data_IF_941172434414
#
_entry.id   IF_941172434414
#
_cell.length_a   1.000
_cell.length_b   1.000
_cell.length_c   1.000
_cell.angle_alpha   90.00
_cell.angle_beta   90.00
_cell.angle_gamma   90.00
#
_symmetry.space_group_name_H-M   'P 1'
#
loop_
_entity.id
_entity.type
_entity.pdbx_description
1 polymer ?
#
# COMPACT_ATOMS: atom_id res chain seq x y z
N UNK A 1 -12.91 -35.03 -13.22
CA UNK A 1 -13.00 -34.16 -14.19
C UNK A 1 -12.02 -33.36 -14.00
N UNK A 2 -10.94 -32.69 -14.28
CA UNK A 2 -9.94 -31.73 -14.11
C UNK A 2 -10.37 -30.64 -14.14
N UNK A 3 -10.69 -29.63 -12.95
CA UNK A 3 -11.39 -28.38 -12.81
C UNK A 3 -10.21 -27.32 -13.36
N UNK A 4 -10.97 -26.31 -14.42
CA UNK A 4 -9.55 -25.52 -14.45
C UNK A 4 -9.26 -24.68 -13.42
N UNK A 5 -8.26 -24.88 -12.46
CA UNK A 5 -7.24 -24.07 -11.53
C UNK A 5 -6.62 -23.20 -12.00
N UNK A 6 -7.55 -21.96 -12.41
CA UNK A 6 -6.97 -20.40 -12.79
C UNK A 6 -6.05 -20.27 -11.54
N UNK A 7 -4.93 -20.37 -12.30
CA UNK A 7 -4.16 -19.94 -10.78
C UNK A 7 -3.87 -18.10 -11.06
N UNK A 8 -4.44 -17.31 -10.44
CA UNK A 8 -4.48 -15.92 -10.45
C UNK A 8 -3.15 -15.64 -9.84
N UNK A 9 -2.37 -15.56 -11.58
CA UNK A 9 -0.91 -14.57 -11.49
C UNK A 9 -1.17 -13.10 -10.86
N UNK A 10 -0.56 -12.78 -10.03
CA UNK A 10 -0.69 -10.87 -9.27
C UNK A 10 -0.46 -10.38 -10.61
N UNK A 11 -1.29 -9.48 -10.83
CA UNK A 11 -0.95 -8.28 -12.29
C UNK A 11 0.12 -7.64 -12.32
N UNK A 12 0.65 -7.39 -11.26
CA UNK A 12 2.14 -6.77 -10.99
C UNK A 12 3.80 -8.07 -11.33
N UNK A 13 3.00 -9.05 -11.11
CA UNK A 13 3.91 -10.54 -11.74
C UNK A 13 3.87 -10.45 -12.88
N UNK A 14 2.77 -10.45 -13.66
CA UNK A 14 2.67 -10.79 -15.33
C UNK A 14 2.90 -9.84 -16.02
N UNK A 15 2.83 -8.01 -15.83
CA UNK A 15 3.63 -7.31 -16.33
C UNK A 15 5.10 -6.71 -16.28
N UNK A 16 5.80 -7.56 -15.62
CA UNK A 16 7.59 -7.80 -15.61
C UNK A 16 8.13 -8.57 -16.21
N UNK A 17 7.33 -9.84 -16.17
CA UNK A 17 8.13 -10.99 -16.58
C UNK A 17 8.88 -11.20 -17.64
N UNK A 18 8.61 -10.18 -18.38
CA UNK A 18 9.62 -9.93 -20.00
C UNK A 18 10.62 -8.76 -19.83
N UNK A 19 10.88 -8.09 -18.57
CA UNK A 19 11.95 -6.85 -18.52
C UNK A 19 12.89 -7.43 -17.52
N UNK A 20 14.25 -6.93 -17.69
CA UNK A 20 15.46 -7.35 -17.53
C UNK A 20 15.43 -6.11 -16.10
N UNK A 21 14.62 -5.57 -15.19
CA UNK A 21 14.22 -5.28 -14.79
C UNK A 21 14.05 -5.60 -13.40
N UNK A 22 14.72 -4.67 -12.31
CA UNK A 22 15.21 -4.90 -11.03
C UNK A 22 13.56 -5.58 -10.25
N UNK A 23 12.76 -5.31 -10.44
CA UNK A 23 11.35 -6.09 -9.78
C UNK A 23 11.74 -7.47 -10.64
N UNK A 24 11.98 -7.90 -12.23
CA UNK A 24 12.10 -9.52 -12.76
C UNK A 24 12.83 -10.05 -11.76
N UNK A 25 14.11 -9.37 -11.63
CA UNK A 25 14.97 -10.05 -10.71
C UNK A 25 14.98 -10.29 -9.23
N UNK A 26 13.88 -9.34 -8.92
CA UNK A 26 13.45 -9.65 -7.59
C UNK A 26 12.66 -10.73 -7.35
N UNK A 27 11.68 -11.00 -8.76
CA UNK A 27 10.46 -11.78 -8.44
C UNK A 27 10.97 -12.90 -8.92
N UNK A 28 12.26 -13.52 -9.59
CA UNK A 28 13.25 -14.46 -9.62
C UNK A 28 13.73 -15.25 -8.23
N UNK A 29 14.08 -14.06 -7.32
CA UNK A 29 14.36 -14.74 -6.23
C UNK A 29 13.42 -14.68 -5.27
N UNK A 30 12.60 -13.82 -5.06
CA UNK A 30 11.25 -14.48 -4.56
C UNK A 30 10.56 -15.81 -4.49
N UNK A 31 10.57 -16.37 -6.06
CA UNK A 31 10.36 -17.73 -5.94
C UNK A 31 11.25 -18.56 -5.17
N UNK A 32 12.54 -18.28 -5.42
CA UNK A 32 13.27 -19.39 -4.84
C UNK A 32 13.62 -19.10 -3.35
N UNK A 33 13.56 -18.16 -2.60
CA UNK A 33 13.53 -17.88 -1.25
C UNK A 33 12.94 -16.08 -0.86
N UNK A 34 11.40 -17.06 -0.70
CA UNK A 34 10.74 -15.43 -0.30
C UNK A 34 10.85 -15.17 1.23
N UNK A 35 11.04 -15.85 2.20
CA UNK A 35 11.48 -15.36 3.29
C UNK A 35 12.60 -14.38 3.24
N UNK A 36 13.21 -14.14 2.66
CA UNK A 36 14.29 -12.67 2.43
C UNK A 36 13.73 -11.88 2.05
N UNK A 37 12.58 -11.93 1.99
CA UNK A 37 12.05 -10.44 1.06
C UNK A 37 10.50 -10.17 2.19
N UNK A 38 10.51 -10.78 3.24
CA UNK A 38 9.63 -11.06 3.88
C UNK A 38 9.89 -10.18 5.16
N UNK A 39 9.69 -8.78 5.29
CA UNK A 39 10.03 -8.00 6.52
C UNK A 39 8.92 -8.10 7.79
N UNK A 40 9.36 -7.56 8.36
CA UNK A 40 8.71 -7.48 9.96
C UNK A 40 7.82 -5.78 10.17
N UNK A 41 7.30 -5.93 10.73
CA UNK A 41 6.39 -4.81 10.63
C UNK A 41 6.98 -3.48 11.11
N UNK A 42 7.89 -3.30 11.80
CA UNK A 42 8.66 -2.53 11.89
C UNK A 42 9.84 -2.17 10.66
N UNK A 43 10.26 -3.35 9.87
CA UNK A 43 11.01 -2.74 8.69
C UNK A 43 10.17 -2.41 8.01
N UNK A 44 9.04 -2.61 7.44
CA UNK A 44 7.83 -2.46 6.88
C UNK A 44 7.86 -0.76 7.00
N UNK A 45 7.53 -0.26 8.37
CA UNK A 45 7.02 1.08 8.75
C UNK A 45 8.72 2.26 8.40
N UNK A 46 9.54 1.36 7.89
CA UNK A 46 10.76 2.19 8.52
C UNK A 46 10.97 2.44 6.37
N UNK A 47 10.37 1.41 5.75
CA UNK A 47 10.40 1.17 4.21
C UNK A 47 9.34 2.15 3.36
N UNK A 48 8.28 2.21 4.55
CA UNK A 48 7.23 3.33 4.29
C UNK A 48 8.11 4.81 4.43
N UNK A 49 8.90 4.63 4.81
CA UNK A 49 10.13 5.94 5.16
C UNK A 49 9.36 6.77 6.52
N UNK A 50 9.14 6.15 7.50
CA UNK A 50 9.03 5.78 9.04
C UNK A 50 8.06 7.11 9.36
N UNK A 51 8.96 7.81 10.68
CA UNK A 51 8.08 9.12 10.86
C UNK A 51 7.98 9.84 9.68
N UNK A 52 9.21 10.19 9.05
CA UNK A 52 9.02 11.04 7.96
C UNK A 52 8.20 10.81 6.96
N UNK A 53 8.05 9.90 6.24
CA UNK A 53 7.04 9.56 5.23
C UNK A 53 5.60 9.38 6.13
N UNK A 54 5.37 9.34 7.38
CA UNK A 54 4.00 9.33 7.93
C UNK A 54 3.70 11.12 8.36
N UNK A 55 4.89 11.89 8.33
CA UNK A 55 4.94 13.43 8.65
C UNK A 55 4.37 14.14 7.18
N UNK A 56 5.19 12.92 5.89
CA UNK A 56 4.81 13.43 4.57
C UNK A 56 3.22 13.66 4.99
N UNK A 57 2.30 12.28 4.67
CA UNK A 57 1.09 11.81 4.48
C UNK A 57 0.11 13.00 5.56
N UNK A 58 0.74 13.01 6.72
CA UNK A 58 -0.35 13.78 7.63
C UNK A 58 -0.19 15.10 6.64
N UNK A 59 0.98 15.78 6.53
CA UNK A 59 1.00 17.19 5.51
C UNK A 59 0.26 17.65 4.31
N UNK A 60 0.03 15.96 3.44
CA UNK A 60 -0.52 16.15 2.86
C UNK A 60 -2.23 15.94 2.59
N UNK A 61 -2.33 15.62 3.76
CA UNK A 61 -4.08 15.36 4.41
C UNK A 61 -4.30 16.98 4.51
N UNK A 62 -3.67 17.81 5.00
CA UNK A 62 -3.65 19.04 6.13
C UNK A 62 -3.92 19.87 4.73
N UNK A 63 -2.83 19.59 3.47
CA UNK A 63 -2.76 20.52 2.81
C UNK A 63 -4.20 21.00 1.98
N UNK A 64 -4.58 19.24 1.88
CA UNK A 64 -5.71 19.07 0.86
C UNK A 64 -7.31 19.67 1.67
N UNK A 65 -7.24 19.53 2.96
CA UNK A 65 -8.15 19.94 3.33
C UNK A 65 -8.24 21.60 3.75
N UNK A 66 -6.62 22.06 3.55
CA UNK A 66 -7.32 23.75 4.00
C UNK A 66 -7.05 23.91 2.47
N UNK A 67 -6.89 23.34 1.72
CA UNK A 67 -7.37 23.66 -0.42
C UNK A 67 -8.86 23.51 -0.22
N UNK A 68 -9.29 22.76 0.29
CA UNK A 68 -10.75 22.36 0.27
C UNK A 68 -11.67 24.01 1.43
N UNK A 69 -11.45 23.97 2.00
CA UNK A 69 -11.51 24.75 2.97
C UNK A 69 -11.40 26.30 2.13
N UNK A 70 -9.91 26.61 1.93
CA UNK A 70 -10.15 27.97 0.78
C UNK A 70 -10.71 27.66 -0.49
N UNK A 71 -11.24 27.09 -1.27
CA UNK A 71 -12.21 27.11 -2.08
C UNK A 71 -13.59 26.83 -1.24
N UNK A 72 -13.90 26.25 -0.58
CA UNK A 72 -15.20 26.16 0.31
C UNK A 72 -15.30 26.44 1.55
N UNK A 73 -14.84 28.21 1.78
CA UNK A 73 -14.85 28.63 3.59
C UNK A 73 -16.48 28.39 4.11
N UNK A 74 -17.79 28.28 3.30
CA UNK A 74 -18.66 27.69 4.21
C UNK A 74 -18.34 26.37 4.84
N UNK A 75 -18.40 25.41 4.40
CA UNK A 75 -17.88 24.06 4.84
C UNK A 75 -17.04 24.23 6.37
N UNK A 76 -16.20 24.49 6.21
CA UNK A 76 -15.41 25.77 7.75
C UNK A 76 -16.28 26.11 8.93
N UNK A 77 -17.12 26.68 8.40
CA UNK A 77 -18.30 26.87 9.67
C UNK A 77 -19.74 26.25 9.47
N UNK A 78 -19.79 25.41 8.86
CA UNK A 78 -20.53 24.14 8.76
C UNK A 78 -20.06 22.76 9.97
N UNK A 79 -18.57 22.85 9.38
CA UNK A 79 -17.99 21.51 10.63
C UNK A 79 -17.58 22.46 11.81
N UNK A 80 -17.21 23.81 12.05
CA UNK A 80 -17.29 24.69 13.21
C UNK A 80 -18.63 24.07 13.86
N UNK A 81 -19.90 24.55 13.72
CA UNK A 81 -21.26 24.50 14.24
C UNK A 81 -21.27 23.33 14.09
N UNK A 82 -20.61 21.89 13.54
CA UNK A 82 -21.53 20.69 13.40
C UNK A 82 -22.69 19.93 12.73
N UNK A 83 -23.01 20.93 11.86
CA UNK A 83 -24.47 21.26 10.86
C UNK A 83 -24.12 20.46 9.65
N UNK A 84 -22.56 19.70 9.95
CA UNK A 84 -22.58 19.12 7.94
C UNK A 84 -23.38 18.17 7.65
N UNK A 85 -23.72 18.30 6.46
CA UNK A 85 -24.94 17.53 5.67
C UNK A 85 -24.13 16.21 5.17
N UNK A 86 -24.89 14.78 4.91
CA UNK A 86 -23.60 13.64 4.79
C UNK A 86 -22.98 13.91 3.68
N UNK A 87 -23.37 14.69 2.58
CA UNK A 87 -22.68 15.40 1.58
C UNK A 87 -21.47 16.02 1.53
N UNK A 88 -21.36 16.54 2.75
CA UNK A 88 -20.33 17.12 3.14
C UNK A 88 -19.55 16.60 3.85
N UNK A 89 -19.85 15.59 4.62
CA UNK A 89 -18.98 14.46 5.72
C UNK A 89 -18.10 13.68 4.26
N UNK A 90 -19.46 13.30 3.43
CA UNK A 90 -18.58 12.75 2.36
C UNK A 90 -17.46 13.28 1.28
N UNK A 91 -17.57 14.65 1.48
CA UNK A 91 -16.74 15.46 0.89
C UNK A 91 -15.60 15.30 1.27
N UNK A 92 -15.44 15.51 2.39
CA UNK A 92 -14.20 15.95 3.49
C UNK A 92 -13.64 14.58 3.77
N UNK A 93 -14.14 13.74 3.52
CA UNK A 93 -13.69 12.75 3.92
C UNK A 93 -13.03 11.76 2.12
N UNK A 94 -13.69 12.03 1.41
CA UNK A 94 -12.74 11.76 0.07
C UNK A 94 -11.87 12.64 -0.28
N UNK A 95 -11.99 14.35 0.09
CA UNK A 95 -10.90 14.91 0.27
C UNK A 95 -9.65 14.40 0.78
N UNK A 96 -9.73 14.00 2.42
CA UNK A 96 -8.97 13.42 3.02
C UNK A 96 -8.28 12.32 2.52
N UNK A 97 -9.27 11.23 2.02
CA UNK A 97 -8.64 10.00 1.35
C UNK A 97 -7.85 10.16 -0.19
N UNK A 98 -8.32 11.12 -0.57
CA UNK A 98 -7.68 11.31 -2.18
C UNK A 98 -5.84 12.10 -1.72
N UNK A 99 -6.06 12.70 -0.43
CA UNK A 99 -5.20 13.86 -0.47
C UNK A 99 -3.57 12.63 0.56
N UNK A 100 -4.39 11.68 1.53
CA UNK A 100 -3.71 10.75 2.25
C UNK A 100 -3.07 9.83 0.95
N UNK A 101 -3.64 9.31 0.10
CA UNK A 101 -3.09 8.17 -0.90
C UNK A 101 -2.22 9.05 -1.81
N UNK A 102 -2.30 10.23 -2.31
CA UNK A 102 -1.27 10.94 -3.25
C UNK A 102 0.20 11.24 -1.86
N UNK A 103 -0.53 11.69 -0.70
CA UNK A 103 0.58 11.55 0.52
C UNK A 103 1.33 10.18 0.38
N UNK A 104 0.85 9.19 0.25
CA UNK A 104 1.50 7.75 0.75
C UNK A 104 2.43 7.70 -0.39
N UNK A 105 2.15 8.14 -1.84
CA UNK A 105 2.67 7.74 -2.97
C UNK A 105 3.82 8.54 -3.15
N UNK A 106 3.56 9.81 -2.15
CA UNK A 106 4.83 10.53 -2.17
C UNK A 106 5.98 10.61 -1.37
N UNK A 107 5.49 10.05 -0.15
CA UNK A 107 5.99 9.65 0.75
C UNK A 107 7.04 8.58 0.89
N UNK A 108 6.62 7.66 0.16
CA UNK A 108 6.95 6.39 -0.06
C UNK A 108 8.14 6.28 -0.63
N UNK A 109 7.87 7.39 -2.22
CA UNK A 109 9.16 7.37 -3.34
C UNK A 109 9.73 8.25 -2.47
N UNK A 110 9.54 9.34 -1.59
CA UNK A 110 10.46 10.72 -1.08
C UNK A 110 11.50 10.31 0.10
N UNK A 111 10.97 9.34 1.08
CA UNK A 111 11.51 9.12 2.19
C UNK A 111 11.10 7.67 2.68
N UNK A 112 10.98 6.64 1.59
CA UNK A 112 10.67 5.55 1.80
C UNK A 112 11.59 4.72 0.52
N UNK A 113 11.62 3.61 0.40
CA UNK A 113 12.33 2.28 0.03
C UNK A 113 11.29 1.61 -0.92
N UNK A 114 10.60 2.19 -1.71
CA UNK A 114 9.56 1.50 -2.92
C UNK A 114 9.96 0.36 -2.98
N UNK A 115 10.85 0.14 -3.35
CA UNK A 115 11.23 -1.21 -4.02
C UNK A 115 11.48 -2.58 -2.78
N UNK A 116 12.06 -1.91 -1.79
CA UNK A 116 11.81 -3.10 -0.84
C UNK A 116 10.47 -3.23 -0.09
N UNK A 117 9.42 -2.29 -0.26
CA UNK A 117 7.82 -2.67 0.42
C UNK A 117 7.45 -3.26 -1.01
N UNK A 118 7.51 -3.47 -2.50
CA UNK A 118 7.34 -3.85 -3.39
C UNK A 118 7.63 -5.43 -3.28
N UNK A 119 8.92 -5.58 -3.18
CA UNK A 119 9.21 -7.13 -2.98
C UNK A 119 8.35 -7.71 -1.87
N UNK A 120 8.36 -6.66 -1.04
CA UNK A 120 7.75 -7.28 0.56
C UNK A 120 6.16 -7.71 -0.05
N UNK A 121 5.42 -7.10 -0.57
CA UNK A 121 3.77 -7.12 -0.94
C UNK A 121 4.06 -8.55 -1.77
N UNK A 122 5.12 -8.48 -3.13
CA UNK A 122 4.94 -9.39 -4.07
C UNK A 122 5.56 -11.14 -3.40
N UNK A 123 6.26 -11.26 -1.99
CA UNK A 123 6.43 -11.91 -1.79
C UNK A 123 4.94 -12.66 -0.96
N UNK A 124 4.49 -12.10 -0.37
CA UNK A 124 3.58 -12.25 0.69
C UNK A 124 2.34 -12.60 -0.17
N UNK A 125 2.30 -12.11 -1.33
CA UNK A 125 1.14 -12.21 -1.85
C UNK A 125 1.54 -14.09 -2.66
N UNK A 126 2.98 -13.83 -3.30
CA UNK A 126 3.28 -15.34 -3.41
C UNK A 126 2.93 -16.72 -2.49
N UNK A 127 3.19 -16.38 -1.58
CA UNK A 127 3.37 -17.22 -0.77
C UNK A 127 1.84 -17.28 -0.03
N UNK A 128 1.31 -16.59 0.29
CA UNK A 128 -0.52 -16.44 0.51
C UNK A 128 -1.09 -17.38 -0.83
N UNK A 129 -0.67 -17.18 -2.06
CA UNK A 129 -1.38 -18.31 -2.92
C UNK A 129 -1.11 -19.32 -2.91
N UNK A 130 0.41 -19.26 -2.87
CA UNK A 130 1.01 -21.09 -2.37
C UNK A 130 0.24 -21.98 -1.32
N UNK A 131 0.04 -20.74 -0.12
CA UNK A 131 -0.63 -21.76 0.81
C UNK A 131 -1.83 -21.60 0.73
N UNK A 132 -2.70 -21.32 -0.25
CA UNK A 132 -4.01 -21.03 -0.22
C UNK A 132 -4.72 -22.48 -1.24
N UNK A 133 -3.81 -22.39 -2.60
CA UNK A 133 -3.92 -23.42 -3.36
C UNK A 133 -3.00 -25.05 -3.04
N UNK A 134 -2.11 -24.45 -2.41
CA UNK A 134 -0.99 -26.23 -2.13
C UNK A 134 -0.81 -26.92 -1.15
N UNK A 135 -1.56 -26.13 0.42
CA UNK A 135 -1.87 -26.53 1.29
C UNK A 135 -0.74 -26.79 1.73
N UNK A 136 0.57 -26.58 1.54
CA UNK A 136 1.64 -26.69 2.66
C UNK A 136 2.01 -25.48 3.01
N UNK A 137 1.99 -25.39 3.90
CA UNK A 137 3.06 -23.91 4.43
C UNK A 137 4.20 -24.19 4.31
N UNK A 138 4.75 -22.78 3.20
CA UNK A 138 5.97 -22.53 2.92
C UNK A 138 6.77 -21.62 4.10
N UNK A 139 6.30 -21.29 5.11
CA UNK A 139 6.76 -20.09 5.68
C UNK A 139 7.16 -21.07 7.29
N UNK A 140 8.66 -21.13 7.60
CA UNK A 140 9.15 -20.85 8.99
C UNK A 140 8.21 -19.65 9.96
N UNK A 141 8.14 -18.62 9.29
CA UNK A 141 8.16 -17.52 10.40
C UNK A 141 6.10 -16.96 9.60
N UNK A 142 5.80 -16.86 10.51
CA UNK A 142 4.06 -16.12 10.22
C UNK A 142 4.15 -14.65 10.24
N UNK A 143 3.77 -14.59 8.64
CA UNK A 143 3.52 -12.82 8.59
C UNK A 143 2.65 -12.50 9.92
N UNK A 144 3.33 -11.67 10.96
CA UNK A 144 2.41 -10.85 11.85
C UNK A 144 1.66 -10.10 10.79
N UNK A 145 -0.01 -9.87 11.43
CA UNK A 145 -0.86 -8.68 10.70
C UNK A 145 -1.49 -7.71 12.22
N UNK A 146 -1.57 -7.03 11.38
CA UNK A 146 -1.80 -6.01 12.36
C UNK A 146 -1.25 -5.04 13.34
#
# INVERSE_FOLDING_TARGET
MAGNRFKYVDYLYVRHLGSDSATAKAADEIISQPDKHLLTQQEIFQAEGGLAGLAIQASSVTVGLVGLFALRPRLLSYLKNGQLRPLEWLTLGSTAFVSYHIGHQIGSVVAGDAQRLQNHWMAYYFVKQNNRFEGRQILSKKPGMY
#
